data_IF_105950731733
#
_entry.id   IF_105950731733
#
_cell.length_a   1.000
_cell.length_b   1.000
_cell.length_c   1.000
_cell.angle_alpha   90.00
_cell.angle_beta   90.00
_cell.angle_gamma   90.00
#
_symmetry.space_group_name_H-M   'P 1'
#
loop_
_entity.id
_entity.type
_entity.pdbx_description
1 polymer ?
#
# COMPACT_ATOMS: atom_id res chain seq x y z
N UNK A 1 0.62 -8.39 8.17
CA UNK A 1 -0.44 -8.62 6.85
C UNK A 1 -0.24 -7.34 5.68
N UNK A 2 0.39 -7.11 4.79
CA UNK A 2 0.35 -6.34 3.70
C UNK A 2 0.81 -6.56 2.02
N UNK A 3 1.11 -7.97 2.24
CA UNK A 3 2.07 -9.04 1.09
C UNK A 3 1.53 -8.73 -0.31
N UNK A 4 0.09 -9.64 0.17
CA UNK A 4 -0.63 -9.84 -0.61
C UNK A 4 -0.76 -8.89 -1.99
N UNK A 5 -1.04 -7.59 -1.29
CA UNK A 5 -1.19 -6.60 -2.56
C UNK A 5 -0.08 -5.82 -3.55
N UNK A 6 1.25 -6.10 -2.60
CA UNK A 6 2.48 -6.13 -3.20
C UNK A 6 2.63 -7.23 -4.34
N UNK A 7 1.96 -8.67 -4.35
CA UNK A 7 2.69 -9.29 -5.18
C UNK A 7 2.28 -9.32 -7.02
N UNK A 8 1.24 -8.81 -7.29
CA UNK A 8 0.52 -8.23 -8.17
C UNK A 8 1.33 -7.44 -9.25
N UNK A 9 1.95 -6.22 -8.61
CA UNK A 9 2.75 -5.32 -8.46
C UNK A 9 4.18 -5.72 -9.16
N UNK A 10 4.22 -6.66 -7.98
CA UNK A 10 6.27 -7.07 -8.10
C UNK A 10 5.98 -8.32 -9.24
N UNK A 11 5.14 -9.12 -9.67
CA UNK A 11 5.09 -9.62 -10.77
C UNK A 11 5.05 -9.62 -12.41
N UNK A 12 4.16 -8.13 -12.42
CA UNK A 12 4.08 -7.04 -13.25
C UNK A 12 5.47 -6.63 -13.87
N UNK A 13 6.22 -5.96 -12.45
CA UNK A 13 7.40 -5.80 -12.66
C UNK A 13 8.33 -6.26 -13.58
N UNK A 14 8.27 -7.43 -12.89
CA UNK A 14 9.28 -8.42 -12.83
C UNK A 14 9.64 -8.74 -14.80
N UNK A 15 8.19 -9.15 -15.25
CA UNK A 15 7.39 -9.51 -16.58
C UNK A 15 8.12 -8.27 -17.68
N UNK A 16 7.65 -6.70 -17.01
CA UNK A 16 8.19 -5.68 -17.73
C UNK A 16 9.75 -5.32 -17.74
N UNK A 17 10.74 -5.59 -16.49
CA UNK A 17 12.11 -5.73 -16.73
C UNK A 17 12.52 -6.57 -17.33
N UNK A 18 12.16 -7.79 -18.19
CA UNK A 18 12.34 -8.91 -18.46
C UNK A 18 12.41 -8.59 -19.97
N UNK A 19 10.97 -8.02 -20.72
CA UNK A 19 10.45 -7.05 -21.84
C UNK A 19 11.54 -6.58 -22.32
N UNK A 20 11.86 -5.19 -21.57
CA UNK A 20 12.78 -4.81 -21.27
C UNK A 20 14.02 -4.96 -21.61
N UNK A 21 14.63 -5.55 -21.15
CA UNK A 21 15.81 -5.98 -20.98
C UNK A 21 15.99 -7.08 -23.00
N UNK A 22 14.50 -7.54 -22.84
CA UNK A 22 14.57 -8.27 -24.51
C UNK A 22 14.73 -7.20 -25.58
N UNK A 23 14.17 -6.01 -25.71
CA UNK A 23 13.75 -5.12 -26.25
C UNK A 23 15.52 -3.92 -26.86
N UNK A 24 15.46 -3.71 -25.76
CA UNK A 24 16.80 -2.46 -25.22
C UNK A 24 18.14 -3.30 -25.38
N UNK A 25 18.51 -4.66 -24.06
CA UNK A 25 19.75 -5.21 -24.49
C UNK A 25 19.06 -5.89 -25.73
N UNK A 26 20.53 -5.52 -26.78
CA UNK A 26 20.88 -6.57 -28.32
C UNK A 26 20.98 -7.78 -27.65
N UNK A 27 20.56 -8.67 -27.45
CA UNK A 27 20.80 -9.53 -26.86
C UNK A 27 20.96 -10.65 -27.90
N UNK A 28 22.50 -10.99 -28.18
CA UNK A 28 22.63 -12.07 -29.63
C UNK A 28 22.53 -12.99 -29.51
N UNK A 29 22.51 -13.86 -28.11
CA UNK A 29 22.24 -15.35 -27.77
C UNK A 29 21.32 -15.31 -27.02
N UNK A 30 21.10 -14.38 -25.59
CA UNK A 30 20.69 -15.29 -24.25
C UNK A 30 19.03 -14.79 -24.58
N UNK A 31 18.14 -14.12 -25.67
CA UNK A 31 16.95 -14.08 -26.03
C UNK A 31 15.92 -15.00 -25.88
N UNK A 32 16.04 -16.26 -26.28
CA UNK A 32 15.57 -17.72 -25.63
C UNK A 32 15.75 -17.71 -23.85
N UNK A 33 16.15 -17.25 -23.43
CA UNK A 33 16.53 -17.37 -22.23
C UNK A 33 16.08 -16.62 -20.92
N UNK A 34 15.67 -15.49 -22.00
CA UNK A 34 14.57 -14.57 -21.68
C UNK A 34 12.99 -14.80 -21.64
N UNK A 35 12.81 -15.32 -23.10
CA UNK A 35 11.55 -16.07 -22.94
C UNK A 35 11.38 -17.00 -22.33
N UNK A 36 12.13 -18.08 -21.94
CA UNK A 36 12.04 -19.15 -20.59
C UNK A 36 11.42 -18.57 -19.58
N UNK A 37 12.04 -17.50 -19.08
CA UNK A 37 12.30 -16.68 -17.72
C UNK A 37 10.79 -16.04 -17.74
N UNK A 38 10.13 -15.70 -19.08
CA UNK A 38 9.04 -14.82 -18.84
C UNK A 38 8.08 -16.30 -18.97
N UNK A 39 8.15 -17.32 -19.48
CA UNK A 39 7.11 -17.88 -19.90
C UNK A 39 6.96 -18.65 -18.52
N UNK A 40 7.81 -18.96 -17.85
CA UNK A 40 8.38 -19.78 -16.54
C UNK A 40 7.76 -19.04 -15.07
N UNK A 41 7.37 -17.75 -15.47
CA UNK A 41 6.98 -16.29 -14.45
C UNK A 41 5.31 -16.66 -14.86
N UNK A 42 4.74 -16.64 -15.80
CA UNK A 42 4.09 -16.63 -16.54
C UNK A 42 3.33 -17.82 -16.19
N UNK A 43 3.69 -19.27 -16.09
CA UNK A 43 2.99 -20.43 -16.04
C UNK A 43 2.86 -20.46 -14.14
N UNK A 44 3.75 -20.10 -13.94
CA UNK A 44 4.10 -20.48 -11.85
C UNK A 44 2.83 -19.15 -11.51
N UNK A 45 2.74 -17.94 -11.70
CA UNK A 45 1.61 -16.75 -11.49
C UNK A 45 0.46 -16.35 -11.81
N UNK A 46 0.13 -17.02 -13.21
CA UNK A 46 -0.75 -17.00 -14.21
C UNK A 46 -1.67 -16.30 -13.45
N UNK A 47 -2.49 -17.18 -12.33
CA UNK A 47 -3.41 -17.11 -11.46
C UNK A 47 -3.41 -16.01 -10.80
N UNK A 48 -2.04 -15.43 -10.26
CA UNK A 48 -2.29 -13.87 -9.40
C UNK A 48 -3.07 -12.99 -10.64
N UNK A 49 -2.94 -12.94 -11.77
CA UNK A 49 -3.74 -11.88 -12.44
C UNK A 49 -5.47 -12.07 -12.71
N UNK A 50 -5.69 -13.43 -12.19
CA UNK A 50 -6.81 -13.69 -12.26
C UNK A 50 -7.68 -13.62 -10.65
N UNK A 51 -7.15 -13.74 -10.04
CA UNK A 51 -7.34 -14.43 -8.34
C UNK A 51 -7.87 -12.89 -7.91
N UNK A 52 -9.42 -13.00 -7.98
CA UNK A 52 -10.54 -11.75 -6.91
C UNK A 52 -9.57 -11.34 -5.89
N UNK A 53 -8.97 -11.99 -4.91
CA UNK A 53 -8.89 -11.51 -3.43
C UNK A 53 -7.06 -11.22 -3.59
N UNK A 54 -6.25 -11.54 -4.76
CA UNK A 54 -4.75 -10.36 -5.41
C UNK A 54 -5.36 -9.37 -5.99
N UNK A 55 -6.56 -9.16 -6.90
CA UNK A 55 -6.19 -7.73 -7.37
C UNK A 55 -7.31 -6.68 -5.95
N UNK A 56 -7.97 -7.73 -5.53
CA UNK A 56 -8.78 -6.66 -4.29
C UNK A 56 -7.61 -6.22 -3.07
N UNK A 57 -6.66 -7.02 -3.15
CA UNK A 57 -5.62 -6.68 -1.86
C UNK A 57 -4.68 -5.64 -2.54
N UNK A 58 -4.71 -6.03 -3.65
CA UNK A 58 -3.55 -4.32 -4.65
C UNK A 58 -4.27 -3.70 -4.58
N UNK A 59 -5.76 -3.55 -4.83
CA UNK A 59 -5.84 -2.60 -5.05
C UNK A 59 -6.32 -1.54 -3.75
N UNK A 60 -6.24 -2.23 -2.14
CA UNK A 60 -6.04 -1.29 -0.80
C UNK A 60 -4.64 -1.04 -0.83
N UNK A 61 -3.93 -1.70 -1.84
CA UNK A 61 -2.23 -0.91 -1.37
C UNK A 61 -2.43 0.30 -1.85
N UNK A 62 -2.05 1.31 -0.72
CA UNK A 62 -1.79 2.61 -1.04
C UNK A 62 -1.19 3.25 -2.30
N UNK A 63 -0.30 2.59 -2.42
CA UNK A 63 1.00 2.63 -3.31
C UNK A 63 0.43 2.06 -4.65
N UNK A 64 -0.03 1.04 -4.72
CA UNK A 64 -0.24 0.31 -6.17
C UNK A 64 -1.49 0.77 -6.85
N UNK A 65 -2.75 0.81 -6.15
CA UNK A 65 -4.13 1.78 -6.18
C UNK A 65 -4.68 0.17 -7.48
N UNK A 66 -5.36 0.85 -8.20
CA UNK A 66 -5.87 0.27 -9.79
C UNK A 66 -5.17 0.40 -10.47
N UNK A 67 -3.49 0.78 -10.60
CA UNK A 67 -2.51 0.99 -11.49
C UNK A 67 -2.44 -0.58 -12.65
N UNK A 68 -2.43 -1.40 -11.49
CA UNK A 68 -2.21 -2.58 -11.86
C UNK A 68 -3.09 -4.06 -12.46
N UNK A 69 -4.49 -3.11 -12.33
CA UNK A 69 -5.10 -3.88 -12.66
C UNK A 69 -6.21 -3.63 -14.32
N UNK A 70 -6.29 -4.55 -14.66
CA UNK A 70 -6.84 -4.43 -15.87
C UNK A 70 -8.30 -3.72 -15.78
N UNK A 71 -8.37 -2.82 -17.06
CA UNK A 71 -9.69 -2.08 -17.09
C UNK A 71 -10.59 -2.85 -17.35
N UNK A 72 -10.95 -3.91 -18.22
CA UNK A 72 -12.12 -4.57 -17.49
C UNK A 72 -12.32 -4.80 -15.80
N UNK A 73 -11.45 -5.71 -15.49
CA UNK A 73 -11.50 -6.42 -13.57
C UNK A 73 -11.75 -4.81 -13.00
N UNK A 74 -11.54 -3.51 -12.93
CA UNK A 74 -11.60 -2.33 -12.30
C UNK A 74 -12.89 -2.22 -11.97
N UNK A 75 -13.93 -1.98 -12.46
CA UNK A 75 -15.37 -2.21 -11.84
C UNK A 75 -16.05 -3.37 -10.94
N UNK A 76 -15.32 -4.33 -11.44
CA UNK A 76 -15.66 -6.19 -10.32
C UNK A 76 -15.07 -5.66 -8.94
N UNK A 77 -13.76 -5.31 -9.07
CA UNK A 77 -13.11 -4.88 -8.19
C UNK A 77 -13.44 -3.87 -6.97
N UNK A 78 -13.71 -2.51 -7.42
CA UNK A 78 -14.65 -1.89 -6.86
C UNK A 78 -15.88 -2.08 -6.46
N UNK A 79 -16.70 -2.70 -7.11
CA UNK A 79 -17.78 -3.48 -6.39
C UNK A 79 -17.80 -4.46 -5.53
N UNK A 80 -16.59 -5.24 -5.44
CA UNK A 80 -16.45 -5.70 -4.23
C UNK A 80 -15.88 -5.30 -3.15
N UNK A 81 -14.96 -4.24 -3.68
CA UNK A 81 -14.35 -3.64 -2.40
C UNK A 81 -15.61 -2.90 -1.09
N UNK A 82 -16.50 -2.01 -2.32
CA UNK A 82 -17.74 -1.76 -1.30
C UNK A 82 -18.29 -2.46 -0.60
N UNK A 83 -18.86 -3.72 -1.51
CA UNK A 83 -19.51 -4.44 -0.27
C UNK A 83 -18.66 -5.07 0.75
N UNK A 84 -17.30 -5.35 0.91
CA UNK A 84 -16.56 -5.19 2.01
C UNK A 84 -16.38 -4.41 2.71
N UNK A 85 -16.18 -3.90 2.46
CA UNK A 85 -15.87 -1.97 3.23
C UNK A 85 -17.33 -2.12 3.57
N UNK A 86 -18.81 -2.39 3.12
CA UNK A 86 -19.73 -2.73 3.82
C UNK A 86 -20.23 -2.85 5.03
N UNK A 87 -19.38 -4.33 4.68
CA UNK A 87 -19.70 -5.60 6.30
C UNK A 87 -18.53 -4.96 6.99
N UNK A 88 -17.76 -4.38 7.21
CA UNK A 88 -16.72 -3.97 7.71
C UNK A 88 -17.58 -2.62 8.93
N UNK A 89 -18.69 -1.90 8.13
CA UNK A 89 -18.73 -0.92 8.65
C UNK A 89 -20.40 -1.70 9.89
N UNK A 90 -20.83 -2.71 9.58
CA UNK A 90 -22.06 -2.90 10.24
C UNK A 90 -21.44 -3.41 11.59
N UNK A 91 -21.79 -3.27 12.66
CA UNK A 91 -21.37 -3.21 13.95
C UNK A 91 -21.62 -4.68 14.72
N UNK A 92 -20.43 -6.09 13.88
CA UNK A 92 -20.59 -6.80 14.50
C UNK A 92 -19.96 -7.35 15.57
N UNK A 93 -20.91 -7.26 16.69
CA UNK A 93 -20.31 -8.01 18.26
C UNK A 93 -20.06 -9.70 17.71
N UNK A 94 -18.29 -9.32 18.08
CA UNK A 94 -18.04 -11.12 18.43
C UNK A 94 -16.68 -10.50 18.51
N UNK A 95 -16.42 -11.54 19.80
CA UNK A 95 -15.02 -11.28 20.77
C UNK A 95 -13.68 -11.44 20.12
N UNK A 96 -12.68 -10.86 21.25
CA UNK A 96 -11.26 -10.24 20.78
C UNK A 96 -10.80 -12.25 21.54
N UNK A 97 -10.26 -12.65 20.22
CA UNK A 97 -9.09 -13.98 20.06
C UNK A 97 -7.76 -13.06 20.54
N UNK A 98 -6.84 -12.79 21.14
CA UNK A 98 -5.73 -12.33 21.38
C UNK A 98 -4.76 -13.78 20.58
N UNK A 99 -3.58 -13.25 19.58
CA UNK A 99 -2.61 -13.90 18.87
C UNK A 99 -1.25 -13.16 19.45
N UNK A 100 -0.46 -13.44 20.35
CA UNK A 100 1.15 -13.11 19.93
C UNK A 100 2.24 -13.36 18.53
N UNK A 101 2.35 -12.47 18.36
CA UNK A 101 3.49 -12.45 17.23
C UNK A 101 4.63 -12.16 17.61
N UNK A 102 5.72 -12.91 17.55
CA UNK A 102 7.24 -12.88 17.92
C UNK A 102 7.83 -11.96 16.58
N UNK A 103 8.63 -11.08 16.58
CA UNK A 103 9.24 -9.94 15.38
C UNK A 103 9.98 -10.87 15.13
N UNK A 104 10.10 -11.22 13.32
CA UNK A 104 10.71 -11.66 12.17
C UNK A 104 11.48 -10.12 11.87
N UNK A 105 12.48 -9.81 11.74
CA UNK A 105 13.66 -8.74 11.26
C UNK A 105 13.03 -8.70 9.76
N UNK A 106 12.61 -7.07 9.67
CA UNK A 106 11.94 -6.53 8.34
C UNK A 106 12.50 -5.91 6.92
N UNK A 107 13.83 -6.51 7.00
CA UNK A 107 14.73 -5.56 6.61
C UNK A 107 15.24 -5.96 5.04
N UNK A 108 14.67 -6.38 4.28
CA UNK A 108 15.27 -6.75 2.59
C UNK A 108 14.31 -6.72 1.72
N UNK A 109 12.75 -7.16 2.05
CA UNK A 109 11.40 -7.05 0.58
C UNK A 109 11.45 -5.67 0.14
N UNK A 110 11.47 -4.63 1.12
CA UNK A 110 11.00 -3.11 0.17
C UNK A 110 12.66 -2.47 -0.82
N UNK A 111 13.67 -2.88 -1.01
CA UNK A 111 14.33 -2.62 -1.71
C UNK A 111 14.29 -3.31 -3.13
N UNK A 112 13.28 -3.54 -3.48
CA UNK A 112 13.01 -3.80 -5.31
C UNK A 112 12.13 -2.52 -5.61
N UNK A 113 11.58 -1.89 -4.65
CA UNK A 113 10.29 -0.89 -5.51
C UNK A 113 11.39 0.06 -6.29
N UNK A 114 10.63 1.10 -7.03
CA UNK A 114 11.20 1.98 -7.61
C UNK A 114 11.04 2.96 -6.66
N UNK A 115 11.95 3.45 -6.05
CA UNK A 115 11.82 4.57 -4.81
C UNK A 115 11.89 5.96 -6.71
N UNK A 116 10.86 6.55 -6.11
CA UNK A 116 10.56 7.55 -6.75
C UNK A 116 11.31 8.46 -6.08
N UNK A 117 12.61 9.21 -6.93
CA UNK A 117 13.45 10.53 -6.37
C UNK A 117 12.66 11.72 -5.85
N UNK A 118 12.26 11.40 -4.31
CA UNK A 118 11.84 12.27 -4.00
C UNK A 118 12.47 13.10 -3.48
N UNK A 119 12.69 14.59 -4.31
CA UNK A 119 13.32 15.59 -3.78
C UNK A 119 12.58 16.68 -2.68
N UNK A 120 11.59 15.80 -1.68
CA UNK A 120 10.75 16.60 -1.06
C UNK A 120 11.12 15.93 0.70
N UNK A 121 11.94 15.53 0.92
CA UNK A 121 11.93 15.75 2.03
C UNK A 121 12.49 17.11 3.40
N UNK A 122 12.79 18.19 2.00
CA UNK A 122 13.33 19.79 2.87
C UNK A 122 12.09 20.81 3.00
N UNK A 123 10.76 19.70 2.23
CA UNK A 123 9.77 20.88 2.64
C UNK A 123 8.76 20.59 3.67
N UNK A 124 9.21 18.93 4.31
CA UNK A 124 8.08 18.40 5.06
C UNK A 124 8.81 18.85 6.81
N UNK A 125 10.05 18.76 6.80
CA UNK A 125 10.58 19.33 7.58
C UNK A 125 10.24 21.27 8.29
N UNK A 126 10.86 22.16 6.77
CA UNK A 126 10.19 23.22 7.06
C UNK A 126 8.71 23.51 7.24
N UNK A 127 7.77 22.56 7.24
CA UNK A 127 6.60 22.67 8.08
C UNK A 127 6.77 22.33 9.22
N UNK A 128 7.13 21.59 9.88
CA UNK A 128 7.09 20.73 11.23
C UNK A 128 7.52 22.07 12.00
N UNK A 129 8.68 23.01 11.63
CA UNK A 129 9.47 23.57 12.11
C UNK A 129 8.55 25.06 12.12
N UNK A 130 7.53 25.53 11.18
CA UNK A 130 7.09 26.85 11.11
C UNK A 130 5.69 26.57 12.29
N UNK A 131 5.42 25.73 13.13
CA UNK A 131 4.07 25.26 13.74
C UNK A 131 4.16 26.13 15.03
N UNK A 132 4.64 26.92 14.89
CA UNK A 132 4.38 27.99 16.62
C UNK A 132 3.29 29.01 16.09
N UNK A 133 2.03 29.20 16.54
CA UNK A 133 1.22 29.98 16.78
C UNK A 133 0.43 29.88 15.67
N UNK A 134 0.15 29.54 14.82
CA UNK A 134 -1.31 29.10 13.47
C UNK A 134 -2.45 28.16 14.17
N UNK A 135 -1.94 26.77 14.56
CA UNK A 135 -2.84 25.61 14.35
C UNK A 135 -4.09 26.09 15.30
N UNK A 136 -4.01 27.10 16.38
CA UNK A 136 -5.04 27.22 17.19
C UNK A 136 -6.07 27.99 16.39
N UNK A 137 -5.81 29.07 15.66
CA UNK A 137 -6.43 29.65 14.46
C UNK A 137 -7.44 29.43 13.49
N UNK A 138 -6.20 28.60 12.73
CA UNK A 138 -7.01 27.39 12.05
C UNK A 138 -7.80 26.49 12.50
N UNK A 139 -7.91 25.86 13.20
CA UNK A 139 -9.35 25.16 13.88
C UNK A 139 -10.66 25.81 14.75
N UNK A 140 -10.81 27.35 14.29
CA UNK A 140 -11.85 27.92 14.11
C UNK A 140 -12.56 27.17 13.45
N UNK A 141 -12.42 27.15 11.80
CA UNK A 141 -13.53 26.57 10.62
C UNK A 141 -13.41 25.03 10.74
N UNK A 142 -13.05 24.45 11.70
CA UNK A 142 -12.97 23.07 11.60
C UNK A 142 -13.52 22.50 13.16
N UNK A 143 -14.85 22.16 13.28
CA UNK A 143 -15.53 22.17 14.67
C UNK A 143 -15.19 21.27 15.16
N UNK A 144 -15.25 20.20 14.67
CA UNK A 144 -15.09 18.67 15.02
C UNK A 144 -13.63 18.12 15.04
N UNK A 145 -12.63 18.60 14.42
CA UNK A 145 -11.06 18.49 15.04
C UNK A 145 -10.92 18.95 15.90
N UNK A 146 -11.37 19.94 16.81
CA UNK A 146 -11.21 21.12 17.92
C UNK A 146 -11.57 20.36 19.21
N UNK A 147 -12.53 19.31 18.68
CA UNK A 147 -13.58 18.50 19.64
C UNK A 147 -12.29 16.99 20.33
N UNK A 148 -11.81 16.94 19.70
CA UNK A 148 -11.07 15.47 19.73
C UNK A 148 -9.57 15.76 20.29
N UNK A 149 -8.90 17.42 19.79
CA UNK A 149 -8.00 18.14 20.82
C UNK A 149 -8.33 18.37 22.28
N UNK A 150 -9.41 18.89 22.14
CA UNK A 150 -10.07 19.11 23.50
C UNK A 150 -10.20 18.18 24.47
N UNK A 151 -10.46 16.68 23.68
CA UNK A 151 -10.91 15.45 24.80
C UNK A 151 -9.11 15.12 24.86
N UNK A 152 -8.43 15.11 24.38
CA UNK A 152 -6.58 15.12 24.49
C UNK A 152 -6.33 15.78 25.99
N UNK A 153 -6.67 16.51 26.08
CA UNK A 153 -6.36 17.60 27.03
C UNK A 153 -6.64 17.55 28.15
N UNK A 154 -8.26 17.00 28.89
CA UNK A 154 -8.91 16.80 29.36
C UNK A 154 -8.56 15.48 30.41
N UNK A 155 -7.63 14.67 30.21
CA UNK A 155 -7.69 13.74 31.40
C UNK A 155 -6.53 14.14 32.21
N UNK A 156 -7.59 14.15 33.67
CA UNK A 156 -6.97 14.96 34.93
C UNK A 156 -6.21 13.57 35.52
N UNK A 157 -4.79 12.45 35.12
CA UNK A 157 -4.08 12.34 36.02
C UNK A 157 -2.67 12.81 35.98
N UNK A 158 -2.96 13.41 37.40
CA UNK A 158 -1.15 13.32 37.87
C UNK A 158 -1.54 14.00 38.99
N UNK A 159 -2.08 13.22 40.16
CA UNK A 159 -2.02 12.60 41.50
C UNK A 159 -0.47 11.86 41.32
N UNK A 160 0.86 13.05 41.50
CA UNK A 160 1.61 12.46 42.65
C UNK A 160 2.70 13.15 42.50
N UNK A 161 3.17 14.26 43.79
CA UNK A 161 3.81 14.93 44.71
C UNK A 161 5.05 15.79 43.69
#
# INVERSE_FOLDING_TARGET
MAYYGVLLPTIATIIEKLQKIKRESKLQYCTPLVDVLIAGVKQRFGYVFESRKCLMATACHPMFRMEYILMEQKADIETGLTEEVRWLQTPSTSPTADYEEDPVSEDDITSFFPKKKDDKLDKVEVFLKTLDTSLLTAFSSLPKMRRVHKIQHRCPCQCCM
#
